data_IF_019654021372
#
_entry.id   IF_019654021372
#
_cell.length_a   1.000
_cell.length_b   1.000
_cell.length_c   1.000
_cell.angle_alpha   90.00
_cell.angle_beta   90.00
_cell.angle_gamma   90.00
#
_symmetry.space_group_name_H-M   'P 1'
#
loop_
_entity.id
_entity.type
_entity.pdbx_description
1 polymer ?
#
# COMPACT_ATOMS: atom_id res chain seq x y z
N UNK A 1 -25.44 -2.73 -1.23
CA UNK A 1 -25.79 -3.98 -1.58
C UNK A 1 -25.27 -3.70 -2.93
N UNK A 2 -24.25 -4.63 -3.46
CA UNK A 2 -24.24 -4.49 -5.54
C UNK A 2 -22.84 -4.30 -5.58
N UNK A 3 -22.02 -3.95 -4.39
CA UNK A 3 -20.38 -3.94 -4.39
C UNK A 3 -19.39 -4.57 -4.50
N UNK A 4 -18.26 -5.08 -5.62
CA UNK A 4 -17.55 -6.57 -5.42
C UNK A 4 -16.83 -6.53 -4.67
N UNK A 5 -16.27 -7.03 -3.47
CA UNK A 5 -15.04 -6.85 -2.71
C UNK A 5 -14.31 -5.62 -2.27
N UNK A 6 -15.54 -4.49 -1.82
CA UNK A 6 -14.67 -3.24 -1.21
C UNK A 6 -13.78 -2.90 -1.01
N UNK A 7 -12.61 -3.08 -0.41
CA UNK A 7 -11.48 -2.79 -0.09
C UNK A 7 -10.80 -1.50 0.51
N UNK A 8 -11.19 -0.32 -0.13
CA UNK A 8 -10.65 1.11 -0.33
C UNK A 8 -11.57 1.79 -0.18
N UNK A 9 -11.70 3.25 0.24
CA UNK A 9 -12.41 3.82 -0.04
C UNK A 9 -12.50 5.64 0.91
N UNK A 10 -12.10 6.94 -0.04
CA UNK A 10 -11.80 8.51 -0.09
C UNK A 10 -13.33 9.16 -0.52
N UNK A 11 -13.25 9.99 0.86
CA UNK A 11 -13.95 11.32 0.41
C UNK A 11 -13.38 12.30 -0.62
N UNK A 12 -14.08 12.46 -1.53
CA UNK A 12 -13.71 13.67 -2.70
C UNK A 12 -15.17 15.06 -2.65
N UNK A 13 -14.71 15.90 -3.49
CA UNK A 13 -15.63 16.70 -3.30
C UNK A 13 -17.00 16.39 -4.15
N UNK A 14 -16.91 15.67 -5.20
CA UNK A 14 -17.81 15.09 -6.16
C UNK A 14 -18.42 13.76 -5.28
N UNK A 15 -17.97 13.58 -4.63
CA UNK A 15 -18.87 12.35 -3.61
C UNK A 15 -17.69 11.52 -2.51
N UNK A 16 -17.68 9.53 -3.46
CA UNK A 16 -17.19 8.75 -2.50
C UNK A 16 -17.12 8.31 -3.50
N UNK A 17 -15.57 7.76 -3.64
CA UNK A 17 -14.55 7.25 -4.25
C UNK A 17 -14.63 5.68 -3.49
N UNK A 18 -15.44 4.83 -4.09
CA UNK A 18 -14.85 3.24 -3.75
C UNK A 18 -13.86 2.33 -4.33
N UNK A 19 -12.83 1.46 -4.12
CA UNK A 19 -12.03 0.27 -4.97
C UNK A 19 -12.84 -0.77 -4.52
N UNK A 20 -13.03 -1.49 -5.68
CA UNK A 20 -13.78 -2.78 -5.62
C UNK A 20 -12.54 -3.67 -6.35
N UNK A 21 -13.02 -5.34 -6.32
CA UNK A 21 -12.21 -6.15 -6.84
C UNK A 21 -12.17 -5.57 -8.73
N UNK A 22 -10.78 -5.00 -8.88
CA UNK A 22 -10.79 -4.71 -10.64
C UNK A 22 -11.26 -3.46 -10.71
N UNK A 23 -11.86 -2.62 -9.95
CA UNK A 23 -12.48 -1.68 -10.38
C UNK A 23 -12.79 -0.21 -9.13
N UNK A 24 -12.93 0.95 -9.75
CA UNK A 24 -12.71 2.20 -8.79
C UNK A 24 -14.14 2.61 -9.15
N UNK A 25 -15.10 2.92 -8.23
CA UNK A 25 -16.33 3.72 -8.62
C UNK A 25 -16.50 4.70 -7.75
N UNK A 26 -16.83 5.60 -8.57
CA UNK A 26 -17.18 6.98 -7.42
C UNK A 26 -19.29 7.25 -7.64
N UNK A 27 -19.57 7.12 -6.52
CA UNK A 27 -20.59 7.53 -5.85
C UNK A 27 -21.27 8.71 -4.94
N UNK A 28 -22.26 8.94 -5.31
CA UNK A 28 -22.62 10.50 -4.48
C UNK A 28 -22.78 10.05 -3.03
N UNK A 29 -22.70 11.25 -2.35
CA UNK A 29 -22.91 11.34 -0.86
C UNK A 29 -23.91 10.04 -0.30
N UNK A 30 -25.12 9.91 -0.92
CA UNK A 30 -25.99 8.88 -0.51
C UNK A 30 -25.91 7.50 -0.92
N UNK A 31 -24.40 7.31 -1.54
CA UNK A 31 -24.09 6.27 -2.23
C UNK A 31 -25.11 5.71 -3.33
N UNK A 32 -25.83 6.45 -4.25
CA UNK A 32 -26.53 6.71 -5.50
C UNK A 32 -25.44 6.65 -6.65
N UNK A 33 -26.26 6.67 -7.70
CA UNK A 33 -25.42 7.19 -8.90
C UNK A 33 -24.17 6.70 -9.58
N UNK A 34 -23.93 5.63 -8.89
CA UNK A 34 -22.68 4.91 -9.69
C UNK A 34 -22.08 5.61 -10.95
N UNK A 35 -20.82 5.94 -10.62
CA UNK A 35 -20.21 6.38 -11.87
C UNK A 35 -18.57 5.64 -12.33
N UNK A 36 -18.42 4.69 -12.95
CA UNK A 36 -17.45 3.45 -13.42
C UNK A 36 -15.65 4.48 -13.37
N UNK A 37 -15.04 4.92 -12.93
CA UNK A 37 -13.77 5.37 -12.89
C UNK A 37 -12.85 4.75 -13.79
N UNK A 38 -12.49 3.44 -13.44
CA UNK A 38 -11.38 2.69 -13.62
C UNK A 38 -12.16 1.22 -14.11
N UNK A 39 -12.01 -0.02 -14.66
CA UNK A 39 -12.91 -1.11 -14.47
C UNK A 39 -11.89 -2.15 -15.51
N UNK A 40 -12.15 -3.34 -15.07
CA UNK A 40 -11.02 -4.28 -15.98
C UNK A 40 -9.58 -4.68 -15.83
N UNK A 41 -9.10 -4.18 -14.43
CA UNK A 41 -7.85 -5.02 -14.02
C UNK A 41 -8.53 -6.07 -13.14
N UNK A 42 -7.61 -7.01 -13.92
CA UNK A 42 -7.17 -8.73 -13.07
C UNK A 42 -6.85 -8.95 -11.59
N UNK A 43 -7.90 -9.95 -11.13
CA UNK A 43 -7.89 -10.09 -10.09
C UNK A 43 -7.12 -11.59 -9.85
N UNK A 44 -6.55 -11.61 -8.56
CA UNK A 44 -6.20 -12.93 -8.36
C UNK A 44 -5.42 -13.72 -6.86
N UNK A 45 -4.45 -13.88 -6.76
CA UNK A 45 -3.87 -13.58 -4.99
C UNK A 45 -4.68 -12.67 -4.68
N UNK A 46 -3.73 -11.26 -5.19
CA UNK A 46 -4.52 -10.16 -4.43
C UNK A 46 -5.20 -9.52 -5.34
N UNK A 47 -5.96 -8.33 -4.96
CA UNK A 47 -6.83 -7.32 -5.62
C UNK A 47 -6.26 -6.12 -5.75
N UNK A 48 -7.31 -4.73 -6.23
CA UNK A 48 -7.14 -3.50 -6.24
C UNK A 48 -7.12 -3.43 -4.42
N UNK A 49 -6.94 -2.70 -4.09
CA UNK A 49 -7.05 -2.09 -2.48
C UNK A 49 -6.96 -1.22 -2.74
N UNK A 50 -6.45 0.17 -1.59
CA UNK A 50 -6.54 1.12 -0.76
C UNK A 50 -6.71 2.45 -1.83
N UNK A 51 -7.72 3.13 -2.02
CA UNK A 51 -7.59 4.12 -3.26
C UNK A 51 -7.47 5.61 -1.69
N UNK A 52 -6.23 6.21 -2.05
CA UNK A 52 -6.13 7.83 -1.20
C UNK A 52 -6.00 8.96 -2.58
N UNK A 53 -6.68 10.07 -1.85
CA UNK A 53 -6.42 11.10 -2.44
C UNK A 53 -5.39 12.31 -2.28
N UNK A 54 -4.62 12.34 -3.09
CA UNK A 54 -3.62 13.36 -3.31
C UNK A 54 -3.78 14.93 -2.54
N UNK A 55 -2.82 15.84 -2.60
CA UNK A 55 -3.01 17.26 -2.18
C UNK A 55 -3.12 17.97 -3.42
N UNK A 56 -2.75 17.21 -4.54
CA UNK A 56 -3.23 17.71 -5.79
C UNK A 56 -4.48 17.40 -6.62
N UNK A 57 -5.11 16.98 -5.60
CA UNK A 57 -6.54 16.09 -6.73
C UNK A 57 -6.02 14.77 -7.04
N UNK A 58 -5.66 14.27 -7.59
CA UNK A 58 -4.98 12.73 -7.53
C UNK A 58 -5.46 11.58 -7.31
N UNK A 59 -5.66 10.86 -7.58
CA UNK A 59 -6.25 9.57 -7.15
C UNK A 59 -4.77 8.97 -6.99
N UNK A 60 -4.56 8.26 -6.32
CA UNK A 60 -3.50 6.97 -6.19
C UNK A 60 -4.22 5.71 -5.82
N UNK A 61 -3.83 4.58 -6.82
CA UNK A 61 -4.82 2.96 -6.07
C UNK A 61 -4.28 2.43 -6.22
N UNK A 62 -3.95 1.52 -5.48
CA UNK A 62 -3.05 0.41 -5.41
C UNK A 62 -4.14 -0.76 -6.09
N UNK A 63 -3.41 -1.45 -6.50
CA UNK A 63 -3.16 -2.59 -7.40
C UNK A 63 -2.34 -3.88 -7.29
N UNK A 64 -2.55 -4.64 -6.84
CA UNK A 64 -1.91 -5.78 -6.30
C UNK A 64 -1.53 -7.11 -7.61
N UNK A 65 -0.77 -7.81 -7.02
CA UNK A 65 -0.22 -8.72 -8.40
C UNK A 65 -1.26 -9.92 -8.42
N UNK A 66 -1.21 -10.18 -9.55
CA UNK A 66 -2.63 -11.43 -9.74
C UNK A 66 -1.42 -12.99 -9.26
N UNK A 67 -0.83 -13.23 -8.62
CA UNK A 67 0.33 -14.36 -8.31
C UNK A 67 0.76 -13.90 -7.14
N UNK A 68 1.44 -15.12 -6.22
CA UNK A 68 2.53 -14.67 -5.75
C UNK A 68 3.84 -14.55 -6.16
N UNK A 69 4.03 -14.82 -7.54
CA UNK A 69 5.57 -15.02 -8.10
C UNK A 69 5.31 -15.29 -9.54
N UNK A 70 4.80 -14.19 -10.14
CA UNK A 70 4.48 -14.52 -11.81
C UNK A 70 5.05 -13.03 -12.61
N UNK A 71 5.50 -13.28 -13.94
CA UNK A 71 5.07 -11.80 -14.31
C UNK A 71 3.36 -11.69 -14.76
N UNK A 72 2.99 -10.91 -14.84
CA UNK A 72 1.73 -9.77 -14.82
C UNK A 72 1.62 -9.33 -16.47
N UNK A 73 0.29 -10.63 -17.03
CA UNK A 73 -0.27 -9.74 -18.20
C UNK A 73 -0.77 -8.37 -18.41
N UNK A 74 -1.06 -8.56 -17.23
CA UNK A 74 -1.85 -6.45 -17.44
C UNK A 74 -0.57 -5.62 -16.53
N UNK A 75 -0.12 -4.44 -17.59
CA UNK A 75 0.79 -4.00 -16.53
C UNK A 75 0.30 -3.13 -15.87
N UNK A 76 -1.00 -3.14 -15.30
CA UNK A 76 -1.61 -2.22 -14.21
C UNK A 76 -1.92 -3.17 -13.01
N UNK A 77 -1.58 -4.57 -12.98
CA UNK A 77 -0.74 -4.98 -11.83
C UNK A 77 -0.14 -5.19 -11.37
N UNK A 78 0.36 -5.38 -10.01
CA UNK A 78 1.85 -5.14 -9.54
C UNK A 78 2.19 -3.43 -9.28
N UNK A 79 1.03 -2.78 -9.45
CA UNK A 79 1.51 -1.26 -9.44
C UNK A 79 0.59 -0.20 -8.83
N UNK A 80 0.94 0.91 -8.66
CA UNK A 80 0.65 2.23 -8.19
C UNK A 80 -0.18 2.72 -9.08
N UNK A 81 -1.25 3.22 -9.31
CA UNK A 81 -2.23 3.95 -9.93
C UNK A 81 -2.34 5.11 -9.65
N UNK A 82 -1.87 6.25 -10.38
CA UNK A 82 -2.78 7.27 -10.67
C UNK A 82 -4.31 7.39 -11.70
N UNK A 83 -4.81 8.31 -11.40
CA UNK A 83 -6.74 8.46 -11.55
C UNK A 83 -7.30 9.68 -11.50
N UNK A 84 -7.41 10.28 -12.54
CA UNK A 84 -8.06 11.74 -12.14
C UNK A 84 -9.33 11.83 -12.88
N UNK A 85 -10.29 12.68 -12.08
CA UNK A 85 -11.44 12.16 -11.33
C UNK A 85 -12.24 12.95 -12.63
N UNK A 86 -11.56 14.14 -12.71
CA UNK A 86 -12.27 14.73 -13.55
C UNK A 86 -12.31 13.91 -15.26
N UNK A 87 -11.15 13.70 -15.51
CA UNK A 87 -10.69 13.49 -17.13
C UNK A 87 -10.94 11.83 -17.39
N UNK A 88 -11.20 11.29 -16.11
CA UNK A 88 -11.10 9.66 -15.61
C UNK A 88 -9.79 8.73 -16.61
N UNK A 89 -9.19 9.86 -17.05
CA UNK A 89 -7.70 9.30 -17.41
C UNK A 89 -7.09 8.45 -16.42
N UNK A 90 -6.67 7.44 -15.94
CA UNK A 90 -5.58 6.31 -15.34
C UNK A 90 -4.17 6.33 -16.04
N UNK A 91 -3.12 6.11 -15.32
CA UNK A 91 -2.03 5.54 -15.46
C UNK A 91 -1.17 4.86 -14.79
N UNK A 92 -0.26 4.39 -14.90
CA UNK A 92 0.94 3.54 -13.90
C UNK A 92 2.13 4.93 -12.84
N UNK A 93 1.97 4.80 -11.58
CA UNK A 93 2.77 5.58 -11.08
C UNK A 93 4.18 4.60 -10.71
N UNK A 94 4.05 3.35 -10.40
CA UNK A 94 5.03 2.94 -9.89
C UNK A 94 4.61 1.48 -10.31
N UNK A 95 5.98 0.32 -10.54
CA UNK A 95 5.91 -0.84 -10.57
C UNK A 95 6.41 -1.46 -9.61
N UNK A 96 6.46 -3.06 -9.97
CA UNK A 96 7.59 -4.00 -8.46
C UNK A 96 6.35 -3.93 -7.45
N UNK A 97 5.74 -3.75 -7.05
CA UNK A 97 4.61 -3.42 -5.85
C UNK A 97 3.79 -5.05 -5.61
N UNK A 98 4.13 -5.98 -5.06
CA UNK A 98 3.57 -6.71 -4.93
C UNK A 98 2.32 -6.93 -4.23
N UNK A 99 2.15 -6.56 -3.05
CA UNK A 99 0.76 -6.34 -2.25
C UNK A 99 0.49 -5.26 -1.78
N UNK A 100 0.29 -4.22 -1.91
CA UNK A 100 0.09 -2.81 -1.41
C UNK A 100 -0.91 -2.88 -1.03
N UNK A 101 -1.29 -2.46 0.53
CA UNK A 101 -2.37 -2.55 1.31
C UNK A 101 -3.15 -0.98 1.13
N UNK A 102 -2.48 -0.13 1.65
CA UNK A 102 -2.52 1.20 2.16
C UNK A 102 -1.29 2.44 1.74
N UNK A 103 -1.94 3.41 1.83
CA UNK A 103 -1.03 4.55 2.10
C UNK A 103 -1.77 5.77 2.58
N UNK A 104 -0.55 6.73 2.57
CA UNK A 104 -1.07 8.10 3.08
C UNK A 104 0.30 9.07 2.49
N UNK A 105 -0.68 10.16 2.82
CA UNK A 105 0.10 11.46 2.42
C UNK A 105 0.63 11.80 3.92
N UNK A 106 2.34 12.28 3.90
CA UNK A 106 2.81 13.24 4.81
C UNK A 106 3.35 14.33 4.79
N UNK A 107 2.68 15.09 5.03
CA UNK A 107 3.56 16.76 5.15
C UNK A 107 5.28 16.46 5.00
N UNK A 108 5.86 17.14 4.00
CA UNK A 108 7.44 17.40 3.45
C UNK A 108 8.05 16.04 3.38
N UNK A 109 7.98 14.95 3.37
CA UNK A 109 7.98 13.59 3.22
C UNK A 109 7.67 13.03 1.74
N UNK A 110 6.06 12.81 1.53
CA UNK A 110 5.27 12.54 0.32
C UNK A 110 4.70 10.99 0.55
N UNK A 111 4.12 10.70 -0.65
CA UNK A 111 2.91 9.67 -0.17
C UNK A 111 4.21 8.21 0.07
N UNK A 112 3.84 8.12 1.48
CA UNK A 112 4.09 7.13 1.68
C UNK A 112 3.20 5.79 1.37
N UNK A 113 3.85 4.37 1.33
CA UNK A 113 2.52 3.34 1.11
C UNK A 113 3.27 2.14 1.57
N UNK A 114 2.71 1.07 2.04
CA UNK A 114 2.98 -0.35 2.49
C UNK A 114 2.97 -1.27 1.30
N UNK A 115 4.37 -2.80 1.29
CA UNK A 115 4.34 -3.68 0.48
C UNK A 115 3.89 -4.11 1.18
N UNK A 116 3.48 -5.61 0.88
CA UNK A 116 3.59 -6.97 1.29
C UNK A 116 4.79 -8.14 0.48
N UNK A 117 5.50 -8.81 1.03
CA UNK A 117 6.80 -9.36 0.17
C UNK A 117 5.97 -11.00 0.40
N UNK A 118 6.70 -11.51 -0.73
CA UNK A 118 6.53 -12.45 -1.20
C UNK A 118 6.48 -13.90 -0.67
N UNK A 119 5.96 -15.04 -0.48
CA UNK A 119 5.56 -16.31 0.99
C UNK A 119 6.94 -17.03 0.57
N UNK A 120 7.41 -17.11 -0.47
CA UNK A 120 8.22 -18.69 -0.75
C UNK A 120 9.45 -18.75 -0.48
N UNK A 121 10.28 -17.33 0.13
CA UNK A 121 11.66 -16.73 -0.06
C UNK A 121 12.12 -17.31 1.38
N UNK A 122 11.20 -18.64 2.41
CA UNK A 122 11.83 -18.44 3.69
C UNK A 122 11.13 -17.56 4.75
N UNK A 123 11.22 -17.66 6.27
CA UNK A 123 10.50 -17.58 7.17
C UNK A 123 11.01 -15.75 7.99
N UNK A 124 12.80 -15.77 7.07
CA UNK A 124 13.28 -14.69 7.27
C UNK A 124 13.38 -13.56 6.37
N UNK A 125 12.30 -13.38 5.09
CA UNK A 125 12.82 -13.09 4.12
C UNK A 125 11.50 -12.88 3.08
N UNK A 126 10.71 -12.03 2.33
CA UNK A 126 11.62 -10.77 2.28
C UNK A 126 10.44 -9.86 4.02
N UNK A 127 11.34 -8.91 4.07
CA UNK A 127 10.80 -7.56 5.45
C UNK A 127 9.14 -7.65 4.70
N UNK A 128 8.78 -6.64 5.12
CA UNK A 128 7.19 -5.92 5.04
C UNK A 128 8.04 -4.42 4.60
N UNK A 129 7.41 -3.54 3.63
CA UNK A 129 8.25 -2.62 3.92
C UNK A 129 6.87 -1.20 3.92
N UNK A 130 7.67 -0.14 3.77
CA UNK A 130 7.22 1.22 3.89
C UNK A 130 8.31 1.96 2.79
N UNK A 131 7.45 2.43 1.89
CA UNK A 131 8.00 3.19 0.69
C UNK A 131 7.78 4.72 0.66
N UNK A 132 8.82 5.26 -0.18
CA UNK A 132 8.57 6.46 -0.56
C UNK A 132 7.56 6.51 -2.08
N UNK A 133 6.77 7.03 -2.32
CA UNK A 133 6.21 6.93 -3.83
C UNK A 133 7.21 7.88 -4.56
N UNK A 134 8.24 7.47 -5.65
CA UNK A 134 8.62 8.32 -6.29
C UNK A 134 8.30 7.60 -7.72
N UNK A 135 7.52 8.89 -8.94
CA UNK A 135 7.01 8.13 -9.90
C UNK A 135 8.16 7.82 -10.70
N UNK A 136 7.40 7.01 -12.11
CA UNK A 136 8.08 5.76 -12.03
C UNK A 136 9.01 4.99 -12.42
N UNK A 137 9.44 4.88 -10.46
CA UNK A 137 10.18 3.58 -10.16
C UNK A 137 9.42 2.54 -10.07
N UNK A 138 10.60 1.83 -10.27
CA UNK A 138 10.44 -0.17 -10.06
C UNK A 138 10.87 -0.42 -8.64
N UNK A 139 9.85 -0.98 -7.73
CA UNK A 139 10.21 -1.74 -6.54
C UNK A 139 10.72 -2.80 -5.99
N UNK A 140 10.71 -3.49 -7.14
CA UNK A 140 11.48 -4.74 -6.98
C UNK A 140 10.85 -5.92 -7.34
N UNK A 141 9.35 -6.44 -7.06
CA UNK A 141 9.21 -7.48 -7.12
C UNK A 141 9.31 -8.02 -8.10
N UNK A 142 9.31 -9.74 -8.19
CA UNK A 142 9.68 -10.14 -9.03
C UNK A 142 11.48 -10.91 -8.76
N UNK A 143 12.56 -9.59 -8.55
CA UNK A 143 13.54 -9.49 -9.08
C UNK A 143 14.13 -9.79 -7.45
N UNK A 144 13.65 -9.62 -6.55
CA UNK A 144 14.24 -9.69 -5.08
C UNK A 144 14.41 -10.80 -4.54
N UNK A 145 15.37 -11.37 -3.85
CA UNK A 145 16.00 -12.55 -3.45
C UNK A 145 16.92 -12.19 -1.84
N UNK A 146 17.20 -13.14 -1.10
CA UNK A 146 17.80 -13.08 -0.04
C UNK A 146 19.10 -12.34 -0.06
N UNK A 147 19.74 -12.31 -1.33
CA UNK A 147 21.22 -12.26 -1.80
C UNK A 147 20.99 -10.72 -2.24
N UNK A 148 20.30 -10.05 -2.98
CA UNK A 148 19.88 -8.81 -3.51
C UNK A 148 18.79 -8.49 -3.46
N UNK A 149 18.01 -7.95 -2.17
CA UNK A 149 16.94 -7.73 -1.39
C UNK A 149 16.15 -6.12 -2.38
N UNK A 150 17.16 -5.62 -2.77
CA UNK A 150 16.97 -4.03 -3.82
C UNK A 150 17.73 -4.30 -4.89
N UNK A 151 17.68 -5.01 -6.28
CA UNK A 151 18.18 -5.17 -7.16
C UNK A 151 18.17 -3.75 -8.02
N UNK A 152 19.84 -3.78 -8.33
CA UNK A 152 20.33 -2.45 -9.35
C UNK A 152 19.21 -2.08 -10.10
N UNK A 153 18.64 -0.11 -9.44
CA UNK A 153 17.70 0.53 -10.94
C UNK A 153 16.64 0.47 -9.80
N UNK A 154 16.03 -0.44 -8.90
CA UNK A 154 15.03 -0.75 -8.26
C UNK A 154 14.96 0.49 -7.26
N UNK A 155 13.88 0.79 -6.60
CA UNK A 155 13.89 1.89 -5.75
C UNK A 155 13.81 1.10 -4.10
N UNK A 156 14.69 1.16 -2.80
CA UNK A 156 14.14 1.02 -1.63
C UNK A 156 13.95 0.88 -0.66
N UNK A 157 12.84 0.14 0.15
CA UNK A 157 12.05 1.10 1.10
C UNK A 157 12.91 1.94 2.45
N UNK A 158 12.00 2.63 2.57
CA UNK A 158 12.75 3.78 3.60
C UNK A 158 12.11 3.04 5.00
N UNK A 159 11.60 2.25 5.31
CA UNK A 159 11.21 1.17 6.35
C UNK A 159 11.18 -0.11 6.60
N UNK A 160 11.51 -0.92 7.16
CA UNK A 160 10.94 -2.32 7.32
C UNK A 160 10.78 -2.80 8.39
N UNK A 161 9.98 -3.98 8.36
CA UNK A 161 9.98 -4.79 9.37
C UNK A 161 9.65 -6.21 9.05
N UNK A 162 9.22 -7.00 10.18
CA UNK A 162 8.95 -8.72 10.20
C UNK A 162 8.53 -8.64 8.99
N UNK A 163 9.02 -10.11 8.49
CA UNK A 163 8.68 -10.81 7.46
C UNK A 163 7.25 -11.43 7.59
N UNK A 164 5.99 -11.55 6.14
CA UNK A 164 5.21 -11.97 6.46
C UNK A 164 4.05 -11.72 7.50
N UNK A 165 4.11 -10.64 7.78
CA UNK A 165 3.07 -9.83 9.28
C UNK A 165 2.23 -9.43 8.64
N UNK A 166 2.09 -9.33 7.42
CA UNK A 166 0.76 -8.42 6.77
C UNK A 166 0.32 -7.06 7.21
N UNK A 167 1.32 -6.32 6.77
CA UNK A 167 0.84 -4.64 7.30
C UNK A 167 -0.57 -4.10 6.13
N UNK A 168 -1.47 -3.65 6.58
CA UNK A 168 -2.80 -3.71 6.21
C UNK A 168 -3.35 -2.37 5.90
N UNK A 169 -3.09 -1.49 7.12
CA UNK A 169 -3.70 -0.05 7.27
C UNK A 169 -2.35 1.04 7.33
N UNK A 170 -2.51 1.99 6.99
CA UNK A 170 -1.44 3.34 7.72
C UNK A 170 -2.29 4.70 7.93
N UNK A 171 -1.56 5.49 8.67
CA UNK A 171 -2.42 6.87 8.66
C UNK A 171 -1.21 7.61 9.14
N UNK A 172 -1.25 8.91 9.37
CA UNK A 172 -0.51 10.37 9.80
C UNK A 172 -0.57 10.08 11.52
N UNK A 173 0.15 10.71 12.19
CA UNK A 173 -0.24 10.70 13.95
C UNK A 173 -1.40 11.12 14.13
N UNK A 174 -2.79 10.26 14.79
CA UNK A 174 -3.67 11.19 15.85
C UNK A 174 -2.97 12.19 16.25
N UNK A 175 -3.58 13.51 16.67
CA UNK A 175 -2.86 14.53 17.78
C UNK A 175 -2.69 14.01 19.23
N UNK A 176 -3.60 13.00 19.25
CA UNK A 176 -3.44 12.33 20.95
C UNK A 176 -2.45 11.43 21.32
N UNK A 177 -1.29 11.07 20.07
CA UNK A 177 -0.51 9.60 20.17
C UNK A 177 1.08 10.30 20.22
N UNK A 178 1.70 9.71 20.75
CA UNK A 178 3.09 10.31 20.78
C UNK A 178 3.84 10.12 19.32
N UNK A 179 4.75 10.69 19.38
CA UNK A 179 5.42 11.33 17.76
C UNK A 179 5.32 12.72 17.58
N UNK A 180 5.70 12.88 16.14
CA UNK A 180 5.75 14.35 15.34
C UNK A 180 5.33 14.76 14.05
N UNK A 181 5.20 15.15 13.33
CA UNK A 181 4.21 15.05 12.15
C UNK A 181 4.97 14.49 11.25
N UNK A 182 5.84 13.24 11.27
CA UNK A 182 6.89 12.94 9.89
C UNK A 182 6.49 11.42 11.05
N UNK A 183 5.64 11.30 12.20
CA UNK A 183 5.20 9.89 12.39
C UNK A 183 3.91 9.35 11.83
N UNK A 184 3.98 7.89 11.32
CA UNK A 184 3.06 7.48 11.25
C UNK A 184 2.33 6.12 11.80
N UNK A 185 1.51 5.81 12.06
CA UNK A 185 0.90 4.30 12.15
C UNK A 185 0.62 3.88 11.28
N UNK A 186 1.19 1.77 11.40
CA UNK A 186 0.74 1.27 10.65
C UNK A 186 0.09 -0.34 11.42
N UNK A 187 -1.11 -0.54 10.97
CA UNK A 187 -1.56 -1.69 11.20
C UNK A 187 -1.30 -3.11 10.66
N UNK A 188 -0.59 -4.29 11.79
CA UNK A 188 0.15 -5.83 11.29
C UNK A 188 -0.94 -6.52 11.88
N UNK A 189 -1.85 -7.28 10.26
CA UNK A 189 -2.46 -8.29 10.89
C UNK A 189 -2.68 -9.28 11.55
N UNK A 190 -1.62 -10.39 11.03
CA UNK A 190 -0.64 -11.01 11.79
C UNK A 190 -0.09 -11.54 10.44
N UNK A 191 0.53 -13.44 11.31
CA UNK A 191 1.72 -14.09 10.39
C UNK A 191 0.97 -14.68 8.89
N UNK A 192 1.39 -15.09 7.86
CA UNK A 192 1.57 -15.84 7.08
C UNK A 192 2.56 -16.96 6.57
N UNK A 193 1.92 -17.98 6.17
CA UNK A 193 3.12 -18.65 6.30
C UNK A 193 4.45 -18.79 6.66
N UNK A 194 4.19 -18.52 8.30
CA UNK A 194 5.69 -18.41 9.51
C UNK A 194 5.17 -20.23 10.39
N UNK A 195 6.17 -20.18 10.86
CA UNK A 195 6.16 -21.56 11.83
C UNK A 195 5.23 -21.30 13.17
N UNK A 196 6.00 -19.98 13.67
CA UNK A 196 5.63 -19.43 14.74
C UNK A 196 4.38 -18.32 14.51
N UNK A 197 3.08 -18.08 14.99
CA UNK A 197 2.84 -16.33 14.63
C UNK A 197 3.17 -15.61 15.41
N UNK A 198 3.68 -14.20 14.35
CA UNK A 198 3.68 -12.87 14.34
C UNK A 198 2.91 -11.90 14.25
N UNK A 199 3.19 -10.52 14.62
CA UNK A 199 2.26 -9.63 13.92
C UNK A 199 1.42 -9.25 15.08
N UNK A 200 -0.19 -9.09 14.87
CA UNK A 200 -1.24 -8.64 15.96
C UNK A 200 -0.92 -7.54 16.59
N UNK A 201 -0.61 -6.09 15.63
CA UNK A 201 0.75 -5.27 16.15
C UNK A 201 -0.01 -4.27 15.66
N UNK A 202 0.17 -2.47 16.33
CA UNK A 202 0.23 -1.15 15.71
C UNK A 202 1.77 -0.74 16.25
N UNK A 203 2.43 -0.33 14.77
CA UNK A 203 3.45 -0.10 14.53
C UNK A 203 3.62 1.08 15.00
N UNK A 204 4.57 2.18 15.07
CA UNK A 204 4.62 3.27 15.00
C UNK A 204 5.94 3.93 14.36
N UNK A 205 5.79 5.02 13.73
CA UNK A 205 7.36 4.30 12.12
C UNK A 205 7.71 5.78 12.43
N UNK A 206 8.65 6.46 12.83
CA UNK A 206 9.20 7.79 12.96
C UNK A 206 10.20 8.02 11.85
N UNK A 207 9.55 8.90 11.01
CA UNK A 207 10.55 8.92 9.59
C UNK A 207 11.52 10.78 10.27
N UNK A 208 13.01 10.26 9.58
CA UNK A 208 13.93 11.35 9.79
C UNK A 208 14.44 11.63 8.18
N UNK A 209 14.96 12.49 7.68
CA UNK A 209 15.47 12.66 7.37
C UNK A 209 17.02 12.94 6.83
N UNK A 210 17.77 12.32 6.02
CA UNK A 210 19.12 12.74 6.07
C UNK A 210 19.89 12.49 4.85
N UNK A 211 21.11 12.66 5.13
CA UNK A 211 21.73 13.10 3.65
C UNK A 211 21.59 12.42 2.08
N UNK A 212 21.01 10.91 2.62
CA UNK A 212 20.92 9.78 1.88
C UNK A 212 19.24 9.88 1.10
N UNK A 213 18.32 10.37 2.15
CA UNK A 213 17.13 10.56 1.95
C UNK A 213 16.13 10.05 3.36
N UNK A 214 14.90 10.03 3.74
CA UNK A 214 13.91 9.43 4.29
C UNK A 214 14.53 8.08 4.91
N UNK A 215 14.13 7.92 6.14
CA UNK A 215 14.38 7.02 7.02
C UNK A 215 13.76 6.49 8.07
N UNK A 216 12.71 5.78 8.20
CA UNK A 216 11.98 5.42 9.00
C UNK A 216 12.63 4.72 10.45
N UNK A 217 12.35 4.70 11.53
CA UNK A 217 12.98 3.79 12.78
C UNK A 217 11.11 3.46 13.40
N UNK A 218 11.41 2.36 13.17
CA UNK A 218 10.02 1.18 13.59
C UNK A 218 10.04 0.71 14.85
N UNK A 219 9.31 0.98 15.66
CA UNK A 219 8.72 0.41 17.26
C UNK A 219 7.04 0.00 17.39
N UNK A 220 7.33 -1.59 17.44
CA UNK A 220 5.97 -2.22 18.36
C UNK A 220 5.29 -0.80 19.47
N UNK A 221 3.87 -0.29 18.70
CA UNK A 221 3.30 0.76 19.88
C UNK A 221 2.35 -0.23 20.63
N UNK A 222 1.59 -1.32 19.67
CA UNK A 222 0.97 -1.87 20.60
C UNK A 222 1.08 -3.16 20.19
N UNK A 223 0.68 -4.38 21.14
CA UNK A 223 0.35 -5.91 20.65
C UNK A 223 -0.64 -6.16 21.46
N UNK A 224 -0.82 -7.60 20.38
CA UNK A 224 -1.66 -8.41 20.92
C UNK A 224 -3.44 -8.28 20.40
N UNK A 225 -3.31 -7.42 19.40
CA UNK A 225 -3.89 -6.33 19.25
C UNK A 225 -5.43 -7.34 18.08
N UNK A 226 -6.82 -7.08 18.64
CA UNK A 226 -7.24 -8.24 17.68
C UNK A 226 -7.80 -9.38 18.18
N UNK A 227 -6.24 -9.85 18.78
CA UNK A 227 -6.72 -11.72 19.24
C UNK A 227 -7.91 -11.69 19.93
N UNK A 228 -8.58 -12.62 19.62
CA UNK A 228 -9.94 -12.89 20.68
C UNK A 228 -9.16 -13.88 22.21
#
# INVERSE_FOLDING_TARGET
>A
DGLDYPHGMVFVEEGIVISEEGKLTLFDFNFENPETLVDGIPSGNHQTNAVNLLPNGTLVWHSGSTCNLCDEDDERNAALLWVNLTTKEHGILATGVRNSFDGVWVDDIGYLFTDNGQDTMGEDFPDEEVNLLVEGADYGWLEESPGDPHPDGTEAPIATWTPHTSVNGMTTRPANLPGDNHTVYATVFGSWATILPKGHQILKIDFTQTDDGWVGDVEVFASDVGTP
#
